data_IF_775577545338
#
_entry.id   IF_775577545338
#
_cell.length_a   1.000
_cell.length_b   1.000
_cell.length_c   1.000
_cell.angle_alpha   90.00
_cell.angle_beta   90.00
_cell.angle_gamma   90.00
#
_symmetry.space_group_name_H-M   'P 1'
#
loop_
_entity.id
_entity.type
_entity.pdbx_description
1 polymer ?
#
# COMPACT_ATOMS: atom_id res chain seq x y z
N UNK A 1 12.22 57.29 18.78
CA UNK A 1 13.23 56.24 19.29
C UNK A 1 13.10 54.91 18.34
N UNK A 2 13.60 54.76 17.83
CA UNK A 2 13.59 53.44 16.53
C UNK A 2 14.67 52.36 16.90
N UNK A 3 15.08 51.66 17.45
CA UNK A 3 15.30 50.80 17.89
C UNK A 3 15.07 49.53 18.33
N UNK A 4 14.78 48.18 17.88
CA UNK A 4 15.17 47.08 17.72
C UNK A 4 14.22 45.83 17.32
N UNK A 5 15.04 46.28 16.02
CA UNK A 5 14.53 44.65 14.80
C UNK A 5 15.77 44.61 13.80
N UNK A 6 16.61 44.90 14.16
CA UNK A 6 18.58 44.50 13.80
C UNK A 6 19.18 43.39 14.08
N UNK A 7 18.82 43.13 15.39
CA UNK A 7 19.35 42.19 16.14
C UNK A 7 19.00 40.52 16.03
N UNK A 8 17.85 40.84 16.28
CA UNK A 8 17.19 39.28 15.84
C UNK A 8 17.71 38.58 14.31
N UNK A 9 17.51 39.27 13.26
CA UNK A 9 18.15 38.58 12.04
C UNK A 9 19.03 38.37 12.28
N UNK A 10 20.72 38.68 12.69
CA UNK A 10 21.72 38.40 13.08
C UNK A 10 21.97 36.90 13.45
N UNK A 11 20.95 36.99 14.46
CA UNK A 11 21.38 35.66 15.18
C UNK A 11 20.64 34.34 14.18
N UNK A 12 19.36 34.81 13.81
CA UNK A 12 18.95 33.77 12.88
C UNK A 12 20.17 33.10 11.87
N UNK A 13 20.64 34.18 11.35
CA UNK A 13 21.87 33.95 9.78
C UNK A 13 23.17 33.17 10.56
N UNK A 14 23.23 33.57 11.87
CA UNK A 14 24.50 32.90 12.97
C UNK A 14 24.18 31.07 13.15
N UNK A 15 22.89 31.06 13.70
CA UNK A 15 22.20 29.80 13.33
C UNK A 15 22.48 29.04 12.11
N UNK A 16 21.40 29.63 11.15
CA UNK A 16 21.93 28.89 10.20
C UNK A 16 22.86 28.66 9.49
N UNK A 17 23.92 29.05 9.65
CA UNK A 17 25.17 28.86 9.06
C UNK A 17 25.68 27.89 9.82
N UNK A 18 25.65 27.70 11.47
CA UNK A 18 26.33 26.87 12.21
C UNK A 18 25.85 25.57 12.08
N UNK A 19 24.48 25.26 11.32
CA UNK A 19 23.91 24.24 11.55
C UNK A 19 24.17 24.11 9.86
N UNK A 20 24.45 24.60 8.51
CA UNK A 20 24.96 23.94 7.86
C UNK A 20 26.51 23.08 7.96
N UNK A 21 27.38 24.29 8.69
CA UNK A 21 28.84 23.84 8.78
C UNK A 21 28.39 22.25 9.73
N UNK A 22 27.87 21.89 10.39
CA UNK A 22 27.27 20.89 11.18
C UNK A 22 27.08 19.61 9.82
N UNK A 23 26.02 19.98 8.69
CA UNK A 23 25.57 18.51 8.37
C UNK A 23 27.29 18.75 7.25
N UNK A 24 27.96 19.37 6.97
CA UNK A 24 29.42 19.73 5.93
C UNK A 24 30.22 18.60 6.82
N UNK A 25 30.37 18.68 8.27
CA UNK A 25 31.03 17.66 8.81
C UNK A 25 30.84 16.40 9.18
N UNK A 26 29.66 16.18 9.37
CA UNK A 26 28.65 14.71 9.13
C UNK A 26 29.37 13.91 7.45
N UNK A 27 28.39 14.76 6.68
CA UNK A 27 28.82 14.30 5.01
C UNK A 27 30.23 13.96 4.73
N UNK A 28 31.22 15.00 5.79
CA UNK A 28 32.50 14.34 5.34
C UNK A 28 32.89 12.99 6.09
N UNK A 29 32.77 12.80 7.22
CA UNK A 29 33.09 11.79 8.54
C UNK A 29 32.24 10.65 7.78
N UNK A 30 30.84 10.71 7.08
CA UNK A 30 30.44 9.48 6.13
C UNK A 30 31.17 9.16 5.06
N UNK A 31 32.21 10.16 4.60
CA UNK A 31 32.65 9.75 3.35
C UNK A 31 33.81 9.14 3.54
N UNK A 32 34.88 9.68 4.88
CA UNK A 32 35.87 8.85 5.20
C UNK A 32 35.36 7.33 5.87
N UNK A 33 34.24 7.33 6.15
CA UNK A 33 33.99 5.63 6.54
C UNK A 33 33.82 4.84 5.07
N UNK A 34 33.32 5.76 3.91
CA UNK A 34 32.72 4.55 3.24
C UNK A 34 34.24 4.30 2.15
N UNK A 35 35.31 5.27 2.27
CA UNK A 35 36.54 5.14 1.84
C UNK A 35 37.19 4.53 2.34
N UNK A 36 36.92 4.21 3.98
CA UNK A 36 37.74 3.04 4.24
C UNK A 36 37.73 1.54 4.49
N UNK A 37 35.97 1.72 4.23
CA UNK A 37 35.43 0.52 4.10
C UNK A 37 35.74 0.07 2.56
N UNK A 38 35.85 0.80 1.09
CA UNK A 38 36.27 0.26 0.45
C UNK A 38 37.96 -0.04 0.47
N UNK A 39 38.50 0.37 1.16
CA UNK A 39 40.27 -0.19 1.07
C UNK A 39 40.20 -1.16 2.14
N UNK A 40 39.21 -1.91 2.73
CA UNK A 40 38.71 -3.39 2.81
C UNK A 40 38.69 -4.35 2.20
N UNK A 41 38.28 -4.41 0.98
CA UNK A 41 37.94 -5.36 -0.04
C UNK A 41 39.76 -5.92 -0.97
N UNK A 42 40.12 -6.93 -0.92
CA UNK A 42 40.89 -7.56 -1.85
C UNK A 42 40.19 -7.29 -3.07
N UNK A 43 40.89 -7.18 -4.04
CA UNK A 43 40.49 -6.76 -5.74
C UNK A 43 41.39 -8.01 -6.23
N UNK A 44 40.08 -9.11 -6.25
CA UNK A 44 41.02 -10.58 -7.24
C UNK A 44 40.93 -10.14 -8.90
N UNK A 45 42.16 -9.65 -9.23
CA UNK A 45 42.18 -9.43 -10.42
C UNK A 45 42.94 -10.89 -10.91
N UNK A 46 42.48 -11.61 -11.65
CA UNK A 46 43.16 -12.63 -12.29
C UNK A 46 44.59 -12.33 -12.82
N UNK A 47 45.49 -13.29 -13.03
CA UNK A 47 46.42 -13.59 -13.50
C UNK A 47 47.06 -14.77 -13.28
N UNK A 48 46.87 -15.46 -14.17
CA UNK A 48 48.52 -16.54 -13.80
C UNK A 48 48.66 -17.36 -15.23
N UNK A 49 49.82 -16.93 -15.97
CA UNK A 49 50.02 -18.03 -16.85
C UNK A 49 50.73 -19.08 -16.80
N UNK A 50 50.21 -20.02 -17.90
CA UNK A 50 50.60 -21.32 -18.41
C UNK A 50 52.35 -21.62 -18.14
N UNK A 51 52.46 -22.19 -16.99
CA UNK A 51 53.96 -23.28 -17.59
C UNK A 51 53.53 -24.52 -16.78
N UNK A 52 53.76 -25.53 -17.30
CA UNK A 52 53.93 -27.03 -17.04
C UNK A 52 54.92 -27.43 -16.07
N UNK A 53 55.33 -27.95 -14.86
CA UNK A 53 55.89 -29.34 -14.83
C UNK A 53 55.48 -30.05 -13.20
N UNK A 54 55.46 -31.15 -13.29
CA UNK A 54 54.69 -32.04 -12.05
C UNK A 54 55.39 -32.31 -10.55
N UNK A 55 54.74 -32.45 -9.49
CA UNK A 55 55.16 -33.10 -8.58
C UNK A 55 54.17 -33.51 -7.35
N UNK A 56 53.97 -34.13 -7.34
CA UNK A 56 52.55 -35.34 -6.35
C UNK A 56 51.91 -34.02 -4.92
N UNK A 57 50.64 -33.82 -5.39
CA UNK A 57 50.12 -33.26 -4.68
C UNK A 57 49.13 -34.30 -3.70
N UNK A 58 49.49 -34.51 -2.64
CA UNK A 58 48.63 -35.32 -1.33
C UNK A 58 47.50 -34.19 -1.16
N UNK A 59 46.27 -34.23 -1.83
CA UNK A 59 44.86 -33.37 -1.82
C UNK A 59 44.40 -33.97 -0.51
N UNK A 60 44.11 -33.20 0.27
CA UNK A 60 43.21 -33.02 1.29
C UNK A 60 42.21 -32.87 1.20
N UNK A 61 41.19 -33.53 0.86
CA UNK A 61 39.84 -33.01 0.52
C UNK A 61 38.99 -32.60 1.75
N UNK A 62 38.61 -31.43 2.31
CA UNK A 62 37.94 -30.67 2.95
C UNK A 62 36.58 -30.14 1.92
N UNK A 63 35.63 -31.06 2.04
CA UNK A 63 34.61 -31.06 1.14
C UNK A 63 34.13 -29.40 2.29
N UNK A 64 33.45 -28.30 1.41
CA UNK A 64 32.55 -26.66 1.81
C UNK A 64 31.52 -28.09 1.02
N UNK A 65 30.91 -28.29 2.34
CA UNK A 65 29.34 -28.01 1.92
C UNK A 65 28.92 -27.08 2.12
N UNK A 66 28.36 -26.13 1.08
CA UNK A 66 27.64 -25.03 1.13
C UNK A 66 26.00 -25.67 1.55
N UNK A 67 25.70 -25.58 2.88
CA UNK A 67 24.77 -25.72 3.40
C UNK A 67 23.98 -24.24 2.79
N UNK A 68 23.45 -24.63 1.72
CA UNK A 68 22.23 -23.61 1.67
C UNK A 68 20.63 -24.01 1.97
N UNK A 69 20.68 -23.20 3.69
CA UNK A 69 19.29 -23.26 3.77
C UNK A 69 18.13 -23.73 2.99
N UNK A 70 17.31 -24.18 3.06
CA UNK A 70 16.46 -24.17 2.01
C UNK A 70 15.51 -23.18 2.48
N UNK A 71 15.47 -21.98 1.74
CA UNK A 71 13.99 -21.05 2.43
C UNK A 71 13.16 -21.93 2.86
N UNK A 72 12.23 -21.83 3.76
CA UNK A 72 11.20 -22.65 4.38
C UNK A 72 9.97 -22.10 3.62
N UNK A 73 9.30 -23.31 2.57
CA UNK A 73 8.17 -22.84 2.31
C UNK A 73 6.80 -22.61 3.07
N UNK A 74 7.08 -22.74 4.50
CA UNK A 74 6.03 -22.56 5.17
C UNK A 74 6.26 -21.30 6.57
N UNK A 75 5.64 -20.17 6.15
CA UNK A 75 5.71 -19.51 7.72
C UNK A 75 4.65 -18.92 8.00
N UNK A 76 4.89 -18.29 9.47
CA UNK A 76 3.70 -18.39 10.65
C UNK A 76 2.91 -16.52 9.48
N UNK A 77 1.66 -16.62 9.71
CA UNK A 77 0.94 -15.20 9.38
C UNK A 77 0.40 -15.14 10.73
N UNK A 78 -0.30 -15.77 11.63
CA UNK A 78 -0.83 -15.22 12.86
C UNK A 78 -0.45 -16.32 13.55
N UNK A 79 -0.47 -16.84 15.07
CA UNK A 79 -0.40 -17.29 16.14
C UNK A 79 -1.24 -18.63 15.63
N UNK A 80 -0.57 -19.76 15.03
CA UNK A 80 -1.10 -20.87 14.80
C UNK A 80 -1.60 -21.47 13.49
N UNK A 81 -1.66 -19.93 12.50
CA UNK A 81 -2.11 -19.66 11.42
C UNK A 81 -0.44 -19.98 10.04
N UNK A 82 -0.67 -21.21 9.55
CA UNK A 82 0.74 -20.46 8.91
C UNK A 82 -0.08 -20.80 7.46
N UNK A 83 1.18 -20.06 6.05
CA UNK A 83 1.13 -20.04 4.74
C UNK A 83 2.26 -20.89 3.75
N UNK A 84 1.77 -21.87 3.76
CA UNK A 84 2.40 -22.84 2.35
C UNK A 84 2.18 -22.21 1.20
N UNK A 85 3.33 -22.07 0.89
CA UNK A 85 4.20 -21.28 -0.42
C UNK A 85 4.02 -22.58 -1.87
N UNK A 86 3.54 -22.33 -2.44
CA UNK A 86 3.08 -23.64 -3.61
C UNK A 86 3.11 -23.18 -4.84
N UNK A 87 4.25 -23.98 -6.11
CA UNK A 87 3.64 -23.59 -7.34
C UNK A 87 3.08 -24.76 -7.48
N UNK A 88 1.95 -24.24 -8.57
CA UNK A 88 0.86 -24.34 -8.32
C UNK A 88 0.59 -24.75 -10.46
N UNK A 89 0.98 -25.91 -10.78
CA UNK A 89 0.52 -26.92 -12.15
C UNK A 89 0.16 -28.36 -11.90
N UNK A 90 -0.11 -28.95 -13.00
CA UNK A 90 -0.40 -30.14 -13.30
C UNK A 90 1.00 -31.27 -12.52
N UNK A 91 0.82 -31.88 -11.90
CA UNK A 91 1.64 -32.75 -11.32
C UNK A 91 3.08 -32.31 -10.52
N UNK A 92 2.52 -30.89 -9.87
CA UNK A 92 3.32 -30.37 -8.96
C UNK A 92 3.75 -31.51 -7.98
N UNK A 93 4.82 -31.54 -7.84
CA UNK A 93 5.47 -32.29 -6.20
C UNK A 93 4.71 -31.86 -4.93
N UNK A 94 4.40 -30.49 -5.11
CA UNK A 94 4.17 -30.00 -3.70
C UNK A 94 4.76 -29.68 -2.44
N UNK A 95 4.64 -29.49 -1.73
CA UNK A 95 5.76 -28.80 0.00
C UNK A 95 5.50 -30.02 0.86
N UNK A 96 6.92 -30.73 1.33
CA UNK A 96 7.04 -31.27 2.62
C UNK A 96 6.74 -30.30 4.00
N UNK A 97 5.70 -30.44 4.69
CA UNK A 97 5.83 -29.40 6.03
C UNK A 97 5.95 -30.15 6.87
N UNK A 98 6.71 -30.38 8.04
CA UNK A 98 6.57 -30.62 9.43
C UNK A 98 5.69 -29.62 10.49
N UNK A 99 5.19 -30.43 10.92
CA UNK A 99 3.97 -29.50 11.86
C UNK A 99 4.69 -30.24 13.39
N UNK A 100 4.24 -29.28 14.24
CA UNK A 100 5.14 -29.49 15.88
C UNK A 100 3.47 -29.36 16.69
N UNK A 101 3.47 -29.96 17.36
CA UNK A 101 2.60 -29.72 18.39
C UNK A 101 2.97 -29.26 19.76
N UNK A 102 2.16 -28.13 20.00
CA UNK A 102 3.06 -27.28 20.75
C UNK A 102 2.56 -27.09 22.19
N UNK A 103 3.02 -28.67 22.93
CA UNK A 103 2.78 -29.31 24.16
C UNK A 103 4.36 -29.56 25.03
N UNK A 104 4.50 -29.84 26.14
CA UNK A 104 5.50 -29.98 26.55
C UNK A 104 5.60 -31.78 26.50
N UNK A 105 4.68 -32.37 26.25
CA UNK A 105 4.44 -33.90 26.18
C UNK A 105 5.01 -34.28 24.86
N UNK A 106 5.98 -35.34 24.90
CA UNK A 106 7.05 -36.03 24.26
C UNK A 106 5.91 -37.13 23.57
N UNK A 107 5.05 -37.74 24.47
CA UNK A 107 4.59 -39.05 23.67
C UNK A 107 3.62 -39.39 23.88
N UNK A 108 2.49 -40.38 23.17
CA UNK A 108 1.12 -40.64 22.98
C UNK A 108 0.51 -39.38 21.98
N UNK A 109 1.00 -38.79 21.59
CA UNK A 109 0.54 -37.60 20.87
C UNK A 109 0.06 -38.52 19.45
N UNK A 110 -1.32 -37.95 18.85
CA UNK A 110 -2.04 -38.34 17.54
C UNK A 110 -2.36 -37.24 16.93
N UNK A 111 -2.73 -37.35 15.51
CA UNK A 111 -2.76 -35.61 14.80
C UNK A 111 -4.02 -36.77 13.72
N UNK A 112 -5.28 -35.39 13.76
CA UNK A 112 -6.18 -35.70 12.98
C UNK A 112 -6.17 -34.10 11.90
N UNK A 113 -6.98 -34.06 11.02
CA UNK A 113 -7.45 -32.92 10.09
C UNK A 113 -8.82 -32.55 10.14
N UNK A 114 -9.50 -31.44 10.10
CA UNK A 114 -10.64 -31.10 9.46
C UNK A 114 -11.46 -31.94 8.97
N UNK A 115 -10.53 -32.43 7.24
CA UNK A 115 -10.80 -32.75 6.18
C UNK A 115 -10.71 -34.16 6.63
N UNK A 116 -10.84 -35.08 7.27
CA UNK A 116 -10.55 -36.13 8.17
C UNK A 116 -10.06 -36.74 9.38
N UNK A 117 -11.29 -37.61 9.68
CA UNK A 117 -11.52 -37.98 10.80
C UNK A 117 -10.73 -39.07 11.49
N UNK A 118 -9.89 -39.59 10.62
CA UNK A 118 -9.09 -40.85 10.53
C UNK A 118 -7.59 -40.02 11.58
N UNK A 119 -6.52 -41.16 12.01
CA UNK A 119 -5.19 -40.50 12.48
C UNK A 119 -4.28 -40.14 11.38
N UNK A 120 -3.96 -39.61 11.13
CA UNK A 120 -3.17 -39.07 9.97
C UNK A 120 -1.51 -39.56 10.40
N UNK A 121 -1.04 -39.50 11.49
CA UNK A 121 -0.21 -39.64 12.27
C UNK A 121 0.03 -39.77 13.89
N UNK A 122 1.69 -40.15 14.26
CA UNK A 122 1.94 -40.55 15.62
C UNK A 122 2.75 -39.37 16.24
N UNK A 123 2.79 -38.90 17.31
CA UNK A 123 4.22 -38.15 17.82
C UNK A 123 4.06 -36.83 17.88
N UNK A 124 5.25 -36.22 18.31
CA UNK A 124 5.22 -34.60 18.57
C UNK A 124 5.00 -34.15 17.32
N UNK A 125 5.55 -34.66 16.14
CA UNK A 125 5.60 -33.93 14.40
C UNK A 125 4.28 -35.11 13.57
N UNK A 126 4.13 -34.25 13.30
CA UNK A 126 3.72 -34.74 11.98
C UNK A 126 4.49 -34.09 10.60
N UNK A 127 4.74 -35.01 9.63
CA UNK A 127 5.41 -34.20 8.80
C UNK A 127 4.26 -34.74 7.04
N UNK A 128 3.40 -33.71 6.49
CA UNK A 128 2.92 -33.98 5.06
C UNK A 128 3.55 -33.50 4.23
N UNK A 129 2.59 -34.26 3.22
CA UNK A 129 3.29 -33.41 2.25
C UNK A 129 1.49 -32.69 1.32
N UNK A 130 2.17 -31.23 0.80
CA UNK A 130 1.06 -30.28 1.24
C UNK A 130 1.20 -30.39 -0.67
N UNK A 131 -0.11 -30.72 -1.61
CA UNK A 131 -0.12 -30.11 -3.17
C UNK A 131 -1.14 -29.39 -3.03
N UNK A 132 -2.37 -29.64 -2.44
CA UNK A 132 -3.57 -28.94 -2.79
C UNK A 132 -4.44 -28.45 -1.92
N UNK A 133 -5.98 -28.18 -2.03
CA UNK A 133 -6.47 -27.14 -0.85
C UNK A 133 -7.28 -28.88 0.31
N UNK A 134 -7.20 -30.07 -0.26
CA UNK A 134 -7.30 -31.25 0.23
C UNK A 134 -6.17 -31.67 1.48
N UNK A 135 -5.12 -30.98 1.55
CA UNK A 135 -4.13 -31.34 2.28
C UNK A 135 -3.95 -29.98 3.21
N UNK A 136 -4.83 -28.87 3.26
CA UNK A 136 -4.54 -28.01 3.94
C UNK A 136 -5.72 -28.00 4.85
N UNK A 137 -6.00 -26.86 5.48
CA UNK A 137 -6.95 -27.04 6.98
C UNK A 137 -6.54 -26.93 8.10
N UNK A 138 -7.33 -27.22 9.12
CA UNK A 138 -7.01 -27.67 10.70
C UNK A 138 -6.42 -28.98 11.29
N UNK A 139 -5.13 -29.04 11.24
CA UNK A 139 -4.20 -29.58 11.96
C UNK A 139 -4.44 -29.73 13.57
N UNK A 140 -4.85 -31.23 13.79
CA UNK A 140 -5.22 -30.82 15.60
C UNK A 140 -4.36 -32.08 16.46
N UNK A 141 -3.71 -31.91 17.01
CA UNK A 141 -3.03 -32.61 17.51
C UNK A 141 -3.42 -33.29 19.32
N UNK A 142 -3.69 -34.01 19.73
CA UNK A 142 -4.45 -35.17 20.46
C UNK A 142 -3.77 -35.97 21.65
N UNK A 143 -3.96 -36.15 23.16
CA UNK A 143 -3.51 -37.12 23.71
C UNK A 143 -4.78 -37.67 24.78
N UNK A 144 -4.58 -38.58 24.28
CA UNK A 144 -5.81 -39.56 25.46
C UNK A 144 -6.98 -39.10 25.39
N UNK A 145 -7.47 -38.37 24.12
CA UNK A 145 -8.88 -37.85 23.38
C UNK A 145 -9.19 -36.29 23.65
N UNK A 146 -7.58 -35.98 24.65
CA UNK A 146 -7.72 -34.07 24.81
C UNK A 146 -6.95 -33.73 23.86
N UNK A 147 -7.63 -32.69 23.29
CA UNK A 147 -6.99 -31.52 22.31
C UNK A 147 -6.16 -30.69 23.11
N UNK A 148 -4.61 -30.97 22.27
CA UNK A 148 -3.58 -30.19 23.42
C UNK A 148 -2.60 -29.15 22.14
N UNK A 149 -3.11 -28.98 20.88
CA UNK A 149 -2.86 -27.80 20.20
C UNK A 149 -3.16 -27.86 18.92
N UNK A 150 -3.49 -26.80 17.78
CA UNK A 150 -4.12 -26.78 16.39
C UNK A 150 -2.94 -26.16 15.34
N UNK A 151 -2.91 -25.97 13.84
CA UNK A 151 -2.65 -25.38 13.25
C UNK A 151 -3.18 -25.41 12.01
N UNK A 152 -3.23 -24.24 11.80
CA UNK A 152 -4.18 -23.83 10.25
C UNK A 152 -3.42 -23.68 9.48
N UNK A 153 -3.19 -24.55 8.18
CA UNK A 153 -2.66 -24.39 6.66
C UNK A 153 -3.44 -23.65 6.01
N UNK A 154 -2.98 -22.67 5.26
CA UNK A 154 -3.19 -22.15 4.11
C UNK A 154 -2.45 -21.90 2.91
N UNK A 155 -2.97 -21.79 1.83
CA UNK A 155 -1.95 -21.97 0.47
C UNK A 155 -2.09 -20.78 -0.63
N UNK A 156 -0.91 -20.46 -0.70
CA UNK A 156 -0.27 -19.12 -1.63
C UNK A 156 0.21 -19.73 -3.05
N UNK A 157 -0.63 -19.77 -3.88
CA UNK A 157 -0.49 -20.33 -4.91
C UNK A 157 0.49 -19.48 -5.87
N UNK A 158 1.00 -20.22 -6.59
CA UNK A 158 1.79 -19.86 -7.37
C UNK A 158 1.75 -20.46 -8.82
N UNK A 159 0.70 -19.45 -9.66
CA UNK A 159 0.81 -19.98 -11.49
C UNK A 159 1.89 -19.57 -12.34
N UNK A 160 2.31 -20.17 -12.83
CA UNK A 160 3.41 -19.85 -14.01
C UNK A 160 4.76 -19.05 -13.70
N UNK A 161 4.82 -19.25 -11.94
CA UNK A 161 5.93 -18.05 -11.31
C UNK A 161 5.07 -16.82 -10.89
N UNK A 162 3.93 -16.51 -10.82
CA UNK A 162 2.89 -15.54 -10.58
C UNK A 162 1.95 -15.89 -9.63
N UNK A 163 2.38 -15.22 -8.65
CA UNK A 163 1.41 -15.32 -7.09
C UNK A 163 -0.15 -15.07 -7.79
N UNK A 164 -1.35 -15.99 -7.42
CA UNK A 164 -2.85 -15.95 -7.95
C UNK A 164 -2.98 -14.61 -7.49
N UNK A 165 -4.23 -14.31 -7.81
CA UNK A 165 -5.17 -12.54 -7.51
C UNK A 165 -6.71 -12.75 -7.82
N UNK A 166 -6.83 -13.91 -7.32
CA UNK A 166 -8.15 -14.90 -7.48
C UNK A 166 -9.49 -14.01 -6.64
N UNK A 167 -9.24 -13.74 -5.49
CA UNK A 167 -9.85 -12.61 -4.48
C UNK A 167 -10.15 -11.47 -4.72
N UNK A 168 -9.18 -10.61 -5.30
CA UNK A 168 -9.67 -9.34 -5.53
C UNK A 168 -9.38 -8.92 -6.91
N UNK A 169 -10.89 -7.88 -7.46
CA UNK A 169 -10.73 -7.47 -8.82
C UNK A 169 -10.32 -6.10 -8.84
N UNK A 170 -9.76 -6.28 -10.35
CA UNK A 170 -9.00 -4.72 -11.16
C UNK A 170 -10.30 -4.54 -11.26
N UNK A 171 -9.55 -3.07 -11.01
CA UNK A 171 -10.85 -1.79 -11.64
C UNK A 171 -10.33 -1.95 -13.07
N UNK A 172 -11.47 -1.99 -13.48
CA UNK A 172 -11.20 -2.94 -15.04
C UNK A 172 -11.88 -0.39 -15.76
N UNK A 173 -12.24 0.32 -15.18
CA UNK A 173 -12.91 1.04 -15.49
C UNK A 173 -11.60 2.22 -15.76
N UNK A 174 -10.71 2.00 -15.28
CA UNK A 174 -8.75 2.62 -15.75
C UNK A 174 -8.01 1.44 -16.11
N UNK A 175 -8.50 1.22 -17.44
CA UNK A 175 -7.78 -0.24 -17.96
C UNK A 175 -6.27 0.15 -18.01
N UNK A 176 -5.86 0.83 -17.86
CA UNK A 176 -4.42 1.19 -17.84
C UNK A 176 -3.52 1.54 -16.13
N UNK A 177 -4.20 1.49 -15.70
CA UNK A 177 -4.26 0.78 -14.10
C UNK A 177 -4.55 -0.76 -13.60
N UNK A 178 -3.62 -1.37 -13.68
CA UNK A 178 -3.69 -2.66 -13.19
C UNK A 178 -3.97 -2.90 -11.78
N UNK A 179 -4.67 -1.65 -11.32
CA UNK A 179 -4.10 -2.29 -9.50
C UNK A 179 -5.59 -2.19 -8.83
N UNK A 180 -5.04 -3.51 -7.70
CA UNK A 180 -6.18 -3.79 -6.64
C UNK A 180 -6.35 -3.06 -5.71
N UNK A 181 -5.71 -2.44 -5.70
CA UNK A 181 -5.75 -1.08 -4.61
C UNK A 181 -6.17 -0.29 -5.03
N UNK A 182 -6.85 0.79 -4.70
CA UNK A 182 -7.13 2.35 -4.90
C UNK A 182 -7.16 3.17 -3.59
N UNK A 183 -6.38 4.43 -3.66
CA UNK A 183 -5.85 4.93 -2.33
C UNK A 183 -6.86 6.35 -2.72
N UNK A 184 -7.08 6.84 -1.70
CA UNK A 184 -7.66 8.58 -1.80
C UNK A 184 -7.25 9.34 -0.50
N UNK A 185 -6.48 10.68 -0.42
CA UNK A 185 -6.66 11.60 0.43
C UNK A 185 -7.12 13.23 0.24
N UNK A 186 -8.18 13.42 0.90
CA UNK A 186 -8.89 14.34 0.89
C UNK A 186 -7.80 15.67 1.22
N UNK A 187 -6.54 15.69 1.71
CA UNK A 187 -5.63 16.67 2.24
C UNK A 187 -4.37 15.84 2.68
N UNK A 188 -3.50 16.96 2.94
CA UNK A 188 -2.46 16.23 3.56
C UNK A 188 -2.24 16.08 5.04
N UNK A 189 -3.01 15.55 6.11
CA UNK A 189 -3.02 15.69 6.82
C UNK A 189 -2.79 14.30 7.91
N UNK A 190 -2.24 13.51 6.65
CA UNK A 190 -1.67 11.77 6.82
C UNK A 190 -3.03 11.06 6.70
N UNK A 191 -3.95 11.44 7.19
CA UNK A 191 -5.63 10.84 6.60
C UNK A 191 -5.63 10.22 5.19
N UNK A 192 -5.80 9.04 4.79
CA UNK A 192 -6.20 8.88 3.49
C UNK A 192 -7.11 7.25 4.00
N UNK A 193 -7.90 6.66 2.69
CA UNK A 193 -8.67 5.99 2.92
C UNK A 193 -8.24 5.02 1.59
N UNK A 194 -8.28 3.46 2.03
CA UNK A 194 -7.95 2.76 0.78
C UNK A 194 -9.31 1.95 0.19
N UNK A 195 -9.21 1.21 -0.75
CA UNK A 195 -10.52 0.11 -1.57
C UNK A 195 -9.95 -0.52 -2.32
N UNK A 196 -10.89 -1.92 -2.14
CA UNK A 196 -10.34 -3.21 -3.43
C UNK A 196 -11.56 -3.73 -3.28
N UNK A 197 -12.11 -3.92 -4.79
CA UNK A 197 -13.33 -4.71 -4.94
C UNK A 197 -13.44 -6.64 -4.90
N UNK A 198 -14.34 -7.33 -4.45
CA UNK A 198 -13.68 -8.68 -4.97
C UNK A 198 -15.59 -9.25 -5.16
N UNK A 199 -15.42 -10.17 -5.65
CA UNK A 199 -16.93 -11.01 -6.24
C UNK A 199 -16.93 -11.93 -4.97
N UNK A 200 -16.44 -11.92 -4.07
CA UNK A 200 -16.38 -12.91 -3.00
C UNK A 200 -17.33 -12.44 -2.06
N UNK A 201 -18.59 -13.34 -1.52
CA UNK A 201 -19.13 -12.87 -0.56
C UNK A 201 -19.39 -13.42 1.07
N UNK A 202 -18.50 -14.91 1.27
CA UNK A 202 -18.21 -15.39 2.36
C UNK A 202 -16.88 -15.89 2.91
N UNK A 203 -16.31 -16.31 3.69
CA UNK A 203 -15.23 -17.06 4.07
C UNK A 203 -14.52 -15.78 3.72
N UNK A 204 -14.13 -14.58 4.30
CA UNK A 204 -13.45 -13.77 3.45
C UNK A 204 -12.99 -13.05 4.72
N UNK A 205 -11.95 -13.05 4.92
CA UNK A 205 -10.80 -12.12 5.77
C UNK A 205 -9.61 -11.36 5.48
N UNK A 206 -9.71 -10.21 6.09
CA UNK A 206 -8.50 -8.74 5.40
C UNK A 206 -7.78 -8.32 6.66
N UNK A 207 -6.50 -8.55 6.44
CA UNK A 207 -5.47 -8.32 6.91
C UNK A 207 -4.87 -7.29 6.21
N UNK A 208 -4.70 -5.86 7.36
CA UNK A 208 -4.14 -4.46 6.86
C UNK A 208 -3.09 -4.23 7.23
N UNK A 209 -1.90 -4.39 6.74
CA UNK A 209 -0.19 -3.68 7.00
C UNK A 209 0.18 -2.26 6.55
N UNK A 210 0.21 -1.92 7.15
CA UNK A 210 1.18 -0.70 7.00
C UNK A 210 2.57 0.23 7.17
N UNK A 211 3.16 0.60 6.69
CA UNK A 211 4.79 0.96 6.77
C UNK A 211 4.81 2.51 6.26
N UNK A 212 5.91 3.56 6.40
CA UNK A 212 6.19 4.28 5.82
C UNK A 212 8.04 4.03 5.31
N UNK A 213 7.97 3.96 3.85
CA UNK A 213 9.18 2.94 3.96
C UNK A 213 9.51 1.21 4.39
N UNK A 214 10.25 1.25 3.99
CA UNK A 214 10.49 -0.51 4.44
C UNK A 214 11.49 -0.87 5.75
N UNK A 215 11.44 0.35 6.86
CA UNK A 215 12.36 0.11 7.73
C UNK A 215 11.62 0.45 9.04
N UNK A 216 10.36 1.19 9.15
CA UNK A 216 9.72 1.51 9.81
C UNK A 216 8.21 1.44 10.16
N UNK A 217 7.88 0.73 10.44
CA UNK A 217 6.26 -0.09 10.81
C UNK A 217 5.70 0.75 11.15
N UNK A 218 6.02 1.88 12.44
CA UNK A 218 5.26 2.57 13.36
C UNK A 218 4.84 3.78 12.94
N UNK A 219 5.33 3.90 11.57
CA UNK A 219 4.62 5.30 10.73
C UNK A 219 3.22 5.45 10.46
N UNK A 220 2.62 4.81 10.05
CA UNK A 220 1.00 4.64 9.62
C UNK A 220 0.31 3.69 10.54
N UNK A 221 -1.05 4.47 10.97
CA UNK A 221 -2.34 3.14 11.68
C UNK A 221 -3.19 2.80 11.14
N UNK A 222 -3.44 1.50 10.70
CA UNK A 222 -5.13 1.26 9.59
C UNK A 222 -5.81 0.91 10.85
N UNK A 223 -7.13 1.22 10.25
CA UNK A 223 -8.22 0.47 11.11
C UNK A 223 -8.36 -0.70 10.59
N UNK A 224 -9.70 -1.41 11.18
CA UNK A 224 -10.31 -2.65 10.46
C UNK A 224 -10.99 -2.46 9.67
N UNK A 225 -10.55 -3.21 8.05
CA UNK A 225 -11.20 -3.25 6.72
C UNK A 225 -13.11 -3.44 7.38
N UNK A 226 -13.65 -2.66 6.45
CA UNK A 226 -14.98 -2.65 6.17
C UNK A 226 -15.85 -2.74 5.19
N UNK A 227 -17.17 -3.36 5.18
CA UNK A 227 -17.74 -3.26 3.59
C UNK A 227 -18.55 -2.10 3.81
N UNK A 228 -17.92 -1.55 2.62
CA UNK A 228 -18.99 -0.61 2.22
C UNK A 228 -20.38 -0.65 1.74
N UNK A 229 -21.20 -0.05 2.48
CA UNK A 229 -22.73 0.18 1.93
C UNK A 229 -22.71 0.64 0.17
N UNK A 230 -22.04 0.94 -0.57
CA UNK A 230 -22.07 1.05 -1.93
C UNK A 230 -21.41 0.17 -2.92
N UNK A 231 -22.57 -0.89 -3.10
CA UNK A 231 -22.20 -1.92 -4.17
C UNK A 231 -21.51 -1.17 -5.70
N UNK A 232 -20.47 -1.71 -5.83
CA UNK A 232 -19.91 -1.12 -7.33
C UNK A 232 -20.66 -2.33 -8.17
N UNK A 233 -21.34 -2.07 -9.67
CA UNK A 233 -21.96 -2.51 -10.64
C UNK A 233 -20.26 -2.47 -11.57
N UNK A 234 -19.85 -3.54 -11.46
CA UNK A 234 -18.38 -3.99 -12.42
C UNK A 234 -19.06 -4.89 -13.29
N UNK A 235 -19.33 -4.95 -14.67
CA UNK A 235 -20.03 -5.47 -15.93
C UNK A 235 -21.20 -6.65 -15.62
N UNK A 236 -22.28 -6.96 -14.78
CA UNK A 236 -23.10 -7.79 -15.09
C UNK A 236 -22.80 -8.53 -13.53
N UNK A 237 -22.00 -8.20 -12.72
CA UNK A 237 -22.30 -8.16 -11.19
C UNK A 237 -21.53 -7.63 -10.70
N UNK A 238 -22.46 -7.37 -9.15
CA UNK A 238 -22.36 -7.06 -8.02
C UNK A 238 -21.17 -7.29 -7.46
N UNK A 239 -20.22 -6.43 -7.66
CA UNK A 239 -18.89 -6.13 -6.49
C UNK A 239 -18.91 -5.76 -5.25
N UNK A 240 -18.75 -6.31 -4.40
CA UNK A 240 -18.60 -5.76 -2.83
C UNK A 240 -17.10 -5.11 -2.60
N UNK A 241 -16.89 -3.76 -2.11
CA UNK A 241 -16.20 -2.50 -2.02
C UNK A 241 -15.90 -2.62 -0.25
N UNK A 242 -14.93 -2.93 -0.05
CA UNK A 242 -14.06 -3.09 0.85
C UNK A 242 -13.23 -1.52 1.00
N UNK A 243 -13.57 -0.91 2.19
CA UNK A 243 -12.56 -0.06 2.51
C UNK A 243 -12.17 -0.03 4.34
N UNK A 244 -10.69 0.52 4.03
CA UNK A 244 -9.79 0.83 5.18
C UNK A 244 -9.50 2.28 5.33
N UNK A 245 -9.45 2.78 6.46
CA UNK A 245 -9.46 4.25 6.90
C UNK A 245 -7.87 3.89 7.50
N UNK A 246 -6.78 5.04 7.10
CA UNK A 246 -5.08 4.79 7.59
C UNK A 246 -4.99 6.14 7.81
N UNK A 247 -4.27 6.64 8.98
CA UNK A 247 -3.80 7.56 9.14
C UNK A 247 -2.00 7.49 9.59
N UNK A 248 -1.32 8.79 9.20
CA UNK A 248 -0.20 8.97 9.30
C UNK A 248 0.30 9.40 10.59
N UNK A 249 1.31 8.86 11.71
CA UNK A 249 1.20 9.61 12.71
C UNK A 249 2.10 10.61 13.07
N UNK A 250 3.08 10.79 12.14
CA UNK A 250 4.13 11.72 12.25
C UNK A 250 4.27 12.52 11.51
N UNK A 251 3.18 12.70 10.26
CA UNK A 251 3.32 13.68 9.19
C UNK A 251 3.27 14.45 9.35
N UNK A 252 4.26 15.51 8.39
CA UNK A 252 4.30 17.01 8.51
C UNK A 252 3.58 17.60 7.48
N UNK A 253 2.34 17.77 7.16
CA UNK A 253 1.34 18.06 5.85
C UNK A 253 2.06 19.23 4.96
N UNK A 254 3.09 20.02 4.69
CA UNK A 254 4.17 21.05 4.32
C UNK A 254 5.08 20.53 4.27
N UNK A 255 6.15 19.17 4.50
CA UNK A 255 7.30 18.74 4.46
C UNK A 255 7.20 17.94 2.88
N UNK A 256 7.66 18.01 2.14
CA UNK A 256 8.47 17.02 0.86
C UNK A 256 8.51 15.44 1.53
N UNK A 257 7.62 15.01 0.91
CA UNK A 257 7.76 13.31 1.17
C UNK A 257 8.86 12.88 0.28
N UNK A 258 10.13 11.99 1.49
CA UNK A 258 11.45 11.53 0.63
C UNK A 258 10.88 9.88 0.77
N UNK A 259 9.87 9.16 1.04
CA UNK A 259 9.82 7.90 0.99
C UNK A 259 8.09 7.70 1.35
N UNK A 260 7.84 6.65 0.05
CA UNK A 260 6.32 6.56 0.34
C UNK A 260 5.82 5.60 1.47
N UNK A 261 4.59 5.20 1.69
CA UNK A 261 3.46 4.25 2.18
C UNK A 261 3.48 3.56 1.59
N UNK A 262 3.91 2.55 1.82
CA UNK A 262 3.70 0.88 1.61
C UNK A 262 2.76 0.67 2.21
N UNK A 263 1.46 -0.21 1.81
CA UNK A 263 0.39 -0.66 2.48
C UNK A 263 0.56 -1.89 1.79
N UNK A 264 0.19 -3.37 2.69
CA UNK A 264 0.14 -4.49 2.04
C UNK A 264 -1.30 -5.15 2.80
N UNK A 265 -2.49 -5.59 1.96
CA UNK A 265 -3.55 -6.68 1.99
C UNK A 265 -3.31 -7.85 2.10
N UNK A 266 -3.49 -8.51 3.30
CA UNK A 266 -3.38 -9.89 2.90
C UNK A 266 -5.27 -10.55 3.03
N UNK A 267 -5.10 -11.11 2.37
CA UNK A 267 -6.78 -11.69 2.02
C UNK A 267 -6.65 -13.02 2.21
N UNK A 268 -7.67 -13.88 2.72
CA UNK A 268 -7.93 -15.02 3.19
C UNK A 268 -9.14 -15.41 2.76
N UNK A 269 -9.58 -16.41 1.89
CA UNK A 269 -10.82 -16.68 1.47
C UNK A 269 -11.06 -18.21 1.93
N UNK A 270 -11.34 -18.48 2.63
CA UNK A 270 -11.33 -20.05 3.19
C UNK A 270 -9.89 -20.46 3.40
N UNK A 271 -9.39 -21.89 2.78
CA UNK A 271 -7.69 -21.70 3.20
C UNK A 271 -6.75 -21.19 1.49
N UNK A 272 -7.31 -20.17 0.94
CA UNK A 272 -6.50 -19.42 0.11
C UNK A 272 -6.52 -18.51 0.87
N UNK A 273 -4.89 -18.26 0.50
CA UNK A 273 -4.38 -16.99 1.16
C UNK A 273 -3.59 -16.40 -0.06
N UNK A 274 -3.95 -15.03 -0.56
CA UNK A 274 -3.36 -14.02 -1.23
C UNK A 274 -2.91 -13.08 -0.77
N UNK A 275 -1.54 -11.54 -1.18
CA UNK A 275 -1.31 -10.64 -0.25
C UNK A 275 -1.52 -9.83 -1.63
N UNK A 276 -1.96 -8.09 -1.25
CA UNK A 276 -1.37 -7.62 -2.29
C UNK A 276 -1.03 -6.03 -1.80
N UNK A 277 -0.11 -5.45 -2.54
CA UNK A 277 0.69 -4.36 -2.09
C UNK A 277 0.55 -3.23 -3.22
N UNK A 278 0.55 -1.93 -2.21
CA UNK A 278 0.45 -0.42 -3.10
C UNK A 278 1.14 0.18 -2.56
N UNK A 279 2.33 1.25 -3.13
CA UNK A 279 3.68 2.01 -2.81
C UNK A 279 2.84 3.40 -3.35
N UNK A 280 3.08 4.51 -2.14
CA UNK A 280 2.34 5.53 -2.78
C UNK A 280 2.74 6.92 -1.78
N UNK A 281 3.00 8.26 -2.22
CA UNK A 281 3.07 9.38 -1.81
C UNK A 281 1.57 9.81 -1.38
N UNK A 282 1.21 10.79 -0.26
CA UNK A 282 -0.15 11.39 -0.08
C UNK A 282 -0.31 12.33 -1.09
N UNK A 283 1.13 12.95 -1.58
CA UNK A 283 0.66 14.02 -2.64
C UNK A 283 0.09 13.31 -4.02
N UNK A 284 0.61 12.15 -4.06
CA UNK A 284 0.10 11.33 -5.66
C UNK A 284 -1.40 10.65 -5.56
N UNK A 285 -1.93 10.60 -4.12
CA UNK A 285 -3.40 10.42 -4.09
C UNK A 285 -4.17 11.29 -3.55
N UNK A 286 -3.88 12.52 -3.48
CA UNK A 286 -4.48 13.64 -3.41
C UNK A 286 -6.03 13.73 -4.64
N UNK A 287 -7.16 13.97 -3.42
CA UNK A 287 -8.39 13.85 -4.09
C UNK A 287 -8.97 15.05 -3.22
N UNK A 288 -9.15 16.35 -3.67
CA UNK A 288 -10.17 17.59 -2.71
C UNK A 288 -11.71 17.26 -2.60
N UNK A 289 -12.69 17.15 -2.16
CA UNK A 289 -13.78 17.37 -1.68
C UNK A 289 -14.27 18.51 -2.84
N UNK A 290 -15.59 18.10 -3.20
CA UNK A 290 -15.85 19.41 -4.33
C UNK A 290 -16.26 20.74 -4.01
N UNK A 291 -15.96 22.02 -4.66
CA UNK A 291 -16.21 23.33 -3.58
C UNK A 291 -17.45 23.61 -3.25
N UNK A 292 -17.86 24.05 -2.13
CA UNK A 292 -18.92 24.29 -1.27
C UNK A 292 -19.79 25.60 -1.30
N UNK A 293 -20.71 25.67 -1.28
CA UNK A 293 -21.50 27.01 -1.02
C UNK A 293 -21.57 27.67 -2.84
N UNK A 294 -21.62 26.86 -3.45
CA UNK A 294 -22.06 27.53 -4.63
C UNK A 294 -23.00 28.32 -5.04
N UNK A 295 -22.92 29.44 -5.31
CA UNK A 295 -23.89 30.81 -5.60
C UNK A 295 -23.56 31.51 -6.89
N UNK A 296 -24.77 31.84 -7.27
CA UNK A 296 -24.86 32.44 -8.42
C UNK A 296 -25.30 33.87 -8.31
N UNK A 297 -24.68 34.86 -8.84
CA UNK A 297 -25.21 36.10 -9.03
C UNK A 297 -25.28 36.64 -9.86
N UNK A 298 -26.83 37.10 -10.41
CA UNK A 298 -26.89 37.90 -11.19
C UNK A 298 -26.57 38.95 -11.29
N UNK A 299 -25.51 39.69 -12.92
CA UNK A 299 -25.59 40.77 -13.10
C UNK A 299 -26.35 41.82 -13.77
N UNK A 300 -26.37 42.62 -13.44
CA UNK A 300 -27.78 43.43 -14.25
C UNK A 300 -27.47 43.50 -15.50
N UNK A 301 -28.33 43.76 -16.38
CA UNK A 301 -28.65 43.51 -17.79
C UNK A 301 -27.35 42.95 -18.42
N UNK A 302 -27.08 41.62 -18.26
CA UNK A 302 -26.55 40.91 -18.66
C UNK A 302 -26.80 39.66 -19.19
N UNK A 303 -26.34 38.49 -19.80
CA UNK A 303 -26.66 37.22 -19.48
C UNK A 303 -25.36 36.46 -18.53
N UNK A 304 -24.69 37.27 -18.46
CA UNK A 304 -23.38 36.62 -17.64
C UNK A 304 -23.71 36.74 -16.16
N UNK A 305 -23.19 35.85 -15.09
CA UNK A 305 -24.00 36.00 -13.48
C UNK A 305 -22.21 35.20 -13.21
N UNK A 306 -22.07 36.34 -11.97
CA UNK A 306 -20.93 35.84 -10.93
C UNK A 306 -21.43 34.39 -10.36
N UNK A 307 -20.29 33.75 -10.26
CA UNK A 307 -20.65 32.38 -9.89
C UNK A 307 -19.41 32.39 -8.61
N UNK A 308 -19.92 32.19 -7.32
CA UNK A 308 -18.67 32.12 -6.28
C UNK A 308 -18.39 30.82 -5.51
N UNK A 309 -17.67 30.44 -4.76
CA UNK A 309 -17.95 29.29 -4.07
C UNK A 309 -16.92 29.59 -2.66
N UNK A 310 -16.76 28.28 -1.91
CA UNK A 310 -15.71 28.28 -1.02
C UNK A 310 -14.83 26.94 -1.33
N UNK A 311 -13.81 27.02 -0.36
CA UNK A 311 -12.60 25.85 -0.16
C UNK A 311 -13.88 24.37 0.81
N UNK A 312 -13.38 23.15 0.30
CA UNK A 312 -14.53 22.42 1.48
C UNK A 312 -13.51 22.22 2.48
N UNK A 313 -14.12 22.43 3.57
CA UNK A 313 -14.34 21.97 4.97
C UNK A 313 -13.00 20.99 5.40
N UNK A 314 -12.82 20.16 4.34
CA UNK A 314 -11.60 18.99 4.77
C UNK A 314 -10.60 19.41 4.39
N UNK A 315 -10.22 20.33 3.63
CA UNK A 315 -8.86 21.01 2.59
C UNK A 315 -8.11 21.95 3.78
N UNK A 316 -6.79 20.89 3.31
CA UNK A 316 -5.84 21.43 4.28
C UNK A 316 -5.55 23.45 4.82
N UNK A 317 -5.33 23.68 5.99
CA UNK A 317 -5.00 24.61 6.55
C UNK A 317 -3.86 25.00 6.25
N UNK A 318 -3.02 26.11 6.34
CA UNK A 318 -4.00 27.87 5.77
C UNK A 318 -4.28 27.26 4.20
N UNK A 319 -4.99 27.86 3.90
CA UNK A 319 -5.43 28.21 1.95
C UNK A 319 -3.97 28.92 1.08
N UNK A 320 -3.48 29.84 2.24
CA UNK A 320 -2.29 30.58 1.30
C UNK A 320 -1.21 29.96 1.17
N UNK A 321 -1.21 28.21 1.91
CA UNK A 321 -0.18 27.23 1.85
C UNK A 321 -0.74 26.33 1.15
N UNK A 322 -1.89 26.11 0.93
CA UNK A 322 -2.10 24.64 0.90
C UNK A 322 -3.34 25.44 -0.52
N UNK A 323 -2.81 25.87 -1.60
CA UNK A 323 -3.71 26.85 -2.88
C UNK A 323 -4.69 25.45 -3.56
N UNK A 324 -5.53 25.53 -4.14
CA UNK A 324 -6.67 24.83 -4.74
C UNK A 324 -6.33 25.84 -6.14
N UNK A 325 -6.65 25.24 -7.30
CA UNK A 325 -7.10 25.46 -8.35
C UNK A 325 -8.33 25.24 -8.69
N UNK A 326 -9.04 25.93 -9.41
CA UNK A 326 -10.63 25.13 -9.60
C UNK A 326 -11.10 25.80 -11.89
N UNK A 327 -12.02 24.25 -11.73
CA UNK A 327 -12.19 24.49 -13.54
C UNK A 327 -13.50 24.88 -12.82
N UNK A 328 -14.35 25.29 -13.90
CA UNK A 328 -15.65 25.81 -14.13
C UNK A 328 -15.83 25.65 -15.51
N UNK A 329 -16.89 25.06 -15.63
CA UNK A 329 -17.51 24.50 -16.56
C UNK A 329 -19.49 24.64 -16.60
N UNK A 330 -19.67 25.92 -17.73
CA UNK A 330 -20.84 25.41 -18.56
C UNK A 330 -21.75 24.07 -19.04
N UNK A 331 -22.17 23.48 -18.93
CA UNK A 331 -23.23 22.07 -19.18
C UNK A 331 -24.38 22.70 -19.90
N UNK A 332 -24.86 22.63 -21.36
CA UNK A 332 -26.04 22.66 -21.63
C UNK A 332 -27.12 21.40 -21.46
N UNK A 333 -28.01 22.04 -22.10
CA UNK A 333 -29.56 21.25 -21.84
C UNK A 333 -29.40 19.87 -22.56
N UNK A 334 -28.23 19.71 -23.60
CA UNK A 334 -28.48 18.00 -24.09
C UNK A 334 -26.85 17.12 -23.82
N UNK A 335 -26.56 17.62 -22.47
CA UNK A 335 -25.37 17.28 -21.86
C UNK A 335 -23.70 17.27 -22.99
N UNK A 336 -24.47 18.38 -23.96
CA UNK A 336 -23.22 18.67 -24.78
C UNK A 336 -22.69 19.68 -24.26
N UNK A 337 -21.04 19.14 -23.30
CA UNK A 337 -19.62 19.58 -23.09
C UNK A 337 -19.64 21.01 -24.11
N UNK A 338 -20.11 21.98 -23.49
CA UNK A 338 -19.71 23.56 -24.45
C UNK A 338 -18.14 22.75 -24.22
N UNK A 339 -17.10 23.26 -25.25
CA UNK A 339 -15.51 22.94 -24.77
C UNK A 339 -14.85 23.63 -24.05
N UNK A 340 -15.25 25.49 -23.76
CA UNK A 340 -14.56 25.95 -22.94
C UNK A 340 -14.53 25.47 -21.35
N UNK A 341 -13.94 24.93 -20.96
CA UNK A 341 -13.07 24.74 -19.71
C UNK A 341 -12.78 26.55 -19.14
N UNK A 342 -12.52 27.04 -18.14
CA UNK A 342 -12.27 28.51 -17.31
C UNK A 342 -11.87 27.09 -15.95
N UNK A 343 -10.20 28.08 -15.99
CA UNK A 343 -9.33 27.75 -15.12
C UNK A 343 -9.01 29.09 -14.31
N UNK A 344 -9.83 29.11 -12.85
CA UNK A 344 -9.00 29.88 -12.10
C UNK A 344 -8.96 29.93 -10.51
N UNK A 345 -7.84 30.35 -10.03
CA UNK A 345 -7.22 30.19 -8.47
C UNK A 345 -8.06 30.66 -7.36
N UNK A 346 -9.08 32.04 -7.72
CA UNK A 346 -9.96 32.55 -7.10
C UNK A 346 -11.32 32.02 -6.82
N UNK A 347 -11.77 32.14 -5.91
CA UNK A 347 -13.05 31.07 -5.61
C UNK A 347 -14.31 32.07 -5.98
N UNK A 348 -14.33 32.67 -7.44
CA UNK A 348 -15.50 32.93 -7.99
C UNK A 348 -14.89 33.47 -9.77
N UNK A 349 -15.81 33.29 -10.42
CA UNK A 349 -15.80 33.71 -12.26
C UNK A 349 -17.05 34.15 -12.47
N UNK A 350 -16.77 34.94 -13.57
CA UNK A 350 -18.05 35.27 -14.39
C UNK A 350 -18.16 34.06 -15.46
N UNK A 351 -19.55 34.02 -15.89
CA UNK A 351 -19.72 32.87 -17.00
C UNK A 351 -20.74 33.61 -17.23
N UNK A 352 -21.00 33.03 -19.19
CA UNK A 352 -22.43 33.14 -19.18
C UNK A 352 -23.37 32.06 -18.78
N UNK A 353 -24.51 32.38 -18.32
CA UNK A 353 -25.86 31.36 -17.65
C UNK A 353 -26.98 31.33 -19.35
N UNK A 354 -26.58 30.40 -19.95
CA UNK A 354 -27.94 30.01 -20.79
C UNK A 354 -28.73 29.36 -20.00
N UNK A 355 -30.07 29.80 -20.44
CA UNK A 355 -31.14 29.12 -19.44
C UNK A 355 -31.45 27.38 -19.57
N UNK A 356 -31.98 26.84 -18.90
CA UNK A 356 -31.64 25.01 -18.77
C UNK A 356 -30.25 24.66 -19.26
N UNK A 357 -29.36 25.53 -18.52
CA UNK A 357 -27.48 25.29 -18.04
C UNK A 357 -27.84 24.93 -16.95
N UNK A 358 -26.57 24.25 -16.15
CA UNK A 358 -25.50 24.03 -15.04
C UNK A 358 -24.73 24.55 -15.58
N UNK A 359 -24.23 25.41 -14.31
CA UNK A 359 -22.59 25.62 -14.13
C UNK A 359 -21.94 24.56 -13.03
N UNK A 360 -20.76 23.66 -13.58
CA UNK A 360 -20.28 22.70 -12.64
C UNK A 360 -18.78 23.38 -12.21
N UNK A 361 -18.22 23.55 -11.02
CA UNK A 361 -17.16 23.69 -10.69
C UNK A 361 -16.64 21.95 -9.68
N UNK A 362 -15.21 22.24 -10.19
CA UNK A 362 -14.39 20.97 -9.69
C UNK A 362 -13.16 21.63 -8.89
N UNK A 363 -12.30 21.10 -7.82
CA UNK A 363 -11.23 21.45 -7.45
C UNK A 363 -9.65 20.68 -7.88
N UNK A 364 -8.75 21.26 -7.65
CA UNK A 364 -7.19 20.17 -7.63
C UNK A 364 -6.44 21.40 -6.86
N UNK A 365 -5.60 20.87 -6.61
CA UNK A 365 -3.99 21.05 -6.07
C UNK A 365 -3.35 21.71 -7.31
N UNK A 366 -2.91 22.84 -6.35
CA UNK A 366 -2.99 24.23 -7.80
C UNK A 366 -1.55 23.54 -8.22
N UNK A 367 -0.30 23.62 -7.24
CA UNK A 367 0.99 23.19 -7.45
C UNK A 367 1.41 21.88 -7.64
N UNK A 368 0.49 20.93 -7.37
CA UNK A 368 1.05 19.32 -7.86
C UNK A 368 -0.47 18.89 -8.87
N UNK A 369 0.23 17.97 -9.67
CA UNK A 369 -1.15 17.29 -10.83
C UNK A 369 -2.02 16.10 -10.07
N UNK A 370 -2.20 16.16 -9.21
CA UNK A 370 -3.12 15.09 -8.65
C UNK A 370 -4.76 15.34 -8.95
N UNK A 371 -5.51 14.12 -8.61
CA UNK A 371 -6.86 14.03 -8.83
C UNK A 371 -7.49 15.27 -8.50
N UNK A 372 -9.00 15.20 -9.46
CA UNK A 372 -9.84 16.50 -9.81
C UNK A 372 -10.70 16.05 -8.46
N UNK A 373 -11.15 16.36 -7.80
CA UNK A 373 -12.90 16.50 -7.03
C UNK A 373 -13.89 16.14 -7.86
N UNK A 374 -14.65 15.55 -7.18
CA UNK A 374 -16.46 15.44 -7.79
C UNK A 374 -16.96 17.02 -8.05
N UNK A 375 -17.64 17.36 -9.02
CA UNK A 375 -18.11 18.19 -9.76
C UNK A 375 -19.13 18.73 -8.59
N UNK A 376 -19.53 19.76 -7.70
CA UNK A 376 -20.48 20.93 -7.25
C UNK A 376 -21.09 21.52 -8.72
N UNK A 377 -22.43 21.44 -8.51
CA UNK A 377 -22.75 22.36 -9.45
C UNK A 377 -24.57 23.32 -8.58
N UNK A 378 -24.67 23.95 -9.88
CA UNK A 378 -25.64 24.94 -9.82
C UNK A 378 -26.60 24.56 -10.88
N UNK A 379 -27.93 25.28 -11.26
CA UNK A 379 -28.53 25.52 -12.41
C UNK A 379 -28.68 27.16 -12.70
N UNK A 380 -28.49 27.24 -13.91
CA UNK A 380 -29.17 28.65 -14.54
C UNK A 380 -30.34 28.98 -14.40
N UNK A 381 -31.08 29.78 -13.79
CA UNK A 381 -32.59 30.42 -13.99
C UNK A 381 -32.65 30.46 -15.14
#
# INVERSE_FOLDING_TARGET
MIAPLKLGRRRVYKLQQQQQQQQQQQQQQKTQQLESQRALQPAQKQEVKSQMHPQQLVVSWFSLVLLASPIMAIWELEKNVYVVELDWYPDAPGETVVLTCDTPEEDGITWTSDHSSEVLGSGKTLTIQVKEFGDAGQYTCHKGGEVLSHSLLLLHKKEDGVWSTDILKKDQKEPKSKTFLKCEAKNYSGHFTCWWLTAVSTDLKFIVKSSRGSSDPRGVTCGAATLSAERVGVEHRDCWKYTVECQEGSGCPAAEESLPIELVVEAVHKLKYENYSSSFFIRDIIRPDPPKNLQLKPLKNSRHVEVSWEYPDTWSTPHSYFSLMFCVQVQGKHKREKKDKLFVDQTSAKVTCPKDASIRVQARDRYYSSSWSEWASVSCS
#
